data_IF_840232187912
#
_entry.id   IF_840232187912
#
_cell.length_a   1.000
_cell.length_b   1.000
_cell.length_c   1.000
_cell.angle_alpha   90.00
_cell.angle_beta   90.00
_cell.angle_gamma   90.00
#
_symmetry.space_group_name_H-M   'P 1'
#
loop_
_entity.id
_entity.type
_entity.pdbx_description
1 polymer ?
#
# COMPACT_ATOMS: atom_id res chain seq x y z
N UNK A 1 5.20 25.68 -18.55
CA UNK A 1 3.96 25.55 -17.43
C UNK A 1 4.59 25.61 -15.95
N UNK A 2 4.34 25.98 -15.28
CA UNK A 2 4.59 25.77 -13.59
C UNK A 2 5.43 24.47 -13.45
N UNK A 3 6.16 23.76 -13.24
CA UNK A 3 6.27 22.38 -12.01
C UNK A 3 5.13 22.21 -11.60
N UNK A 4 4.64 21.28 -11.51
CA UNK A 4 3.71 20.49 -10.16
C UNK A 4 3.95 20.57 -9.14
N UNK A 5 3.73 21.24 -7.99
CA UNK A 5 4.85 21.16 -6.63
C UNK A 5 4.75 19.80 -5.90
N UNK A 6 5.98 19.32 -5.72
CA UNK A 6 6.66 18.16 -5.02
C UNK A 6 6.02 18.00 -4.05
N UNK A 7 5.53 16.74 -3.45
CA UNK A 7 4.42 16.09 -2.88
C UNK A 7 4.95 15.52 -1.87
N UNK A 8 5.39 15.28 0.06
CA UNK A 8 5.64 14.55 0.60
C UNK A 8 5.18 14.35 1.66
N UNK A 9 5.71 13.11 1.70
CA UNK A 9 5.20 12.44 3.64
C UNK A 9 5.95 12.84 4.45
N UNK A 10 5.30 13.76 5.56
CA UNK A 10 6.07 14.20 6.83
C UNK A 10 5.23 13.61 8.04
N UNK A 11 6.14 13.43 9.22
CA UNK A 11 5.46 12.65 10.55
C UNK A 11 4.82 14.15 11.57
N UNK A 12 5.29 15.72 10.94
CA UNK A 12 4.92 16.82 11.82
C UNK A 12 3.83 17.04 11.70
N UNK A 13 2.65 17.75 12.68
CA UNK A 13 1.47 17.86 12.75
C UNK A 13 1.34 19.44 11.23
N UNK A 14 0.16 19.41 10.75
CA UNK A 14 0.13 20.22 9.39
C UNK A 14 -1.26 20.62 10.37
N UNK A 15 -0.68 22.53 10.19
CA UNK A 15 -1.65 23.15 10.42
C UNK A 15 -1.97 24.91 9.80
N UNK A 16 -2.56 25.36 9.91
CA UNK A 16 -2.27 26.56 8.99
C UNK A 16 -1.02 27.63 9.54
N UNK A 17 -0.53 27.94 8.91
CA UNK A 17 1.06 28.80 9.39
C UNK A 17 2.16 28.06 10.30
N UNK A 18 2.10 26.54 9.92
CA UNK A 18 3.10 25.68 11.08
C UNK A 18 4.22 25.84 9.86
N UNK A 19 5.26 25.68 10.29
CA UNK A 19 6.48 25.79 9.64
C UNK A 19 7.05 24.39 9.97
N UNK A 20 7.40 23.65 9.31
CA UNK A 20 7.72 22.47 8.90
C UNK A 20 9.22 22.08 7.96
N UNK A 21 10.00 21.47 9.37
CA UNK A 21 11.02 21.18 9.28
C UNK A 21 11.26 19.65 8.35
N UNK A 22 11.76 19.42 7.21
CA UNK A 22 11.69 18.38 6.44
C UNK A 22 13.49 17.79 6.78
N UNK A 23 13.19 16.15 7.10
CA UNK A 23 14.33 15.66 7.37
C UNK A 23 15.67 15.77 6.34
N UNK A 24 16.79 15.26 6.62
CA UNK A 24 17.90 15.45 5.62
C UNK A 24 17.76 15.12 4.44
N UNK A 25 17.05 14.10 4.07
CA UNK A 25 17.20 13.29 3.13
C UNK A 25 15.76 13.87 1.97
N UNK A 26 15.02 14.35 2.44
CA UNK A 26 14.23 15.11 1.68
C UNK A 26 14.50 16.69 1.71
N UNK A 27 15.06 16.97 2.69
CA UNK A 27 15.99 18.67 2.12
C UNK A 27 17.41 18.60 1.49
N UNK A 28 17.67 17.38 1.19
CA UNK A 28 18.75 16.62 -0.25
C UNK A 28 17.85 17.22 -1.19
N UNK A 29 16.97 16.22 -1.14
CA UNK A 29 16.21 15.91 -2.59
C UNK A 29 15.51 17.39 -2.75
N UNK A 30 15.09 17.79 -2.67
CA UNK A 30 14.58 19.12 -2.79
C UNK A 30 15.38 20.36 -3.47
N UNK A 31 16.75 20.58 -2.61
CA UNK A 31 17.50 21.56 -2.48
C UNK A 31 18.42 21.05 -3.72
N UNK A 32 19.28 20.14 -3.43
CA UNK A 32 20.08 18.82 -4.55
C UNK A 32 19.76 18.26 -6.08
N UNK A 33 19.05 17.80 -5.63
CA UNK A 33 18.58 17.16 -6.62
C UNK A 33 17.29 17.80 -7.65
N UNK A 34 16.26 18.73 -7.00
CA UNK A 34 14.93 19.24 -8.07
C UNK A 34 15.62 20.78 -7.85
N UNK A 35 16.29 21.16 -7.01
CA UNK A 35 16.90 22.62 -7.22
C UNK A 35 15.89 23.81 -6.81
N UNK A 36 14.74 23.26 -6.38
CA UNK A 36 13.91 24.04 -5.51
C UNK A 36 15.02 25.50 -4.74
N UNK A 37 14.02 26.41 -5.18
CA UNK A 37 14.68 27.40 -4.19
C UNK A 37 13.66 28.27 -3.26
N UNK A 38 14.25 29.17 -1.83
CA UNK A 38 13.62 29.81 -1.64
C UNK A 38 11.52 30.15 -2.25
N UNK A 39 10.96 30.16 -1.48
CA UNK A 39 9.86 30.77 -2.27
C UNK A 39 8.70 29.47 -3.16
N UNK A 40 9.32 28.63 -3.46
CA UNK A 40 8.78 27.27 -4.11
C UNK A 40 7.75 26.71 -3.23
N UNK A 41 6.84 26.23 -3.96
CA UNK A 41 5.46 25.65 -3.66
C UNK A 41 5.56 23.84 -3.50
N UNK A 42 6.07 23.53 -2.28
CA UNK A 42 5.90 21.90 -1.54
C UNK A 42 4.03 21.59 -1.14
N UNK A 43 4.06 20.58 -1.57
CA UNK A 43 2.79 19.89 -0.62
C UNK A 43 3.14 18.60 0.18
N UNK A 44 2.84 19.13 1.38
CA UNK A 44 2.52 18.40 2.64
C UNK A 44 2.05 17.52 2.94
N UNK A 45 2.06 16.26 3.61
CA UNK A 45 1.01 15.22 3.98
C UNK A 45 1.20 14.48 4.86
N UNK A 46 0.48 13.77 6.00
CA UNK A 46 1.18 12.59 6.88
C UNK A 46 -0.11 11.83 7.40
N UNK A 47 -0.82 11.68 7.04
CA UNK A 47 -2.17 10.27 6.88
C UNK A 47 -3.02 10.88 8.05
N UNK A 48 -3.11 12.25 8.54
CA UNK A 48 -3.76 12.38 9.90
C UNK A 48 -4.67 14.33 9.58
N UNK A 49 -4.02 14.99 9.38
CA UNK A 49 -4.32 16.51 8.63
C UNK A 49 -4.88 16.97 7.37
N UNK A 50 -4.82 15.43 6.51
CA UNK A 50 -4.97 15.86 5.14
C UNK A 50 -3.26 16.36 4.10
N UNK A 51 -3.73 17.11 3.45
CA UNK A 51 -2.90 17.71 2.40
C UNK A 51 -2.79 19.20 2.32
N UNK A 52 -1.54 19.81 2.38
CA UNK A 52 -1.07 21.13 2.25
C UNK A 52 -0.62 21.35 1.72
N UNK A 53 -0.62 22.66 1.13
CA UNK A 53 0.40 23.62 0.35
C UNK A 53 1.31 24.38 1.48
N UNK A 54 2.47 24.48 1.17
CA UNK A 54 3.10 25.63 1.86
C UNK A 54 4.28 26.09 0.82
N UNK A 55 5.11 27.55 1.17
CA UNK A 55 6.10 27.88 0.33
C UNK A 55 7.37 27.26 1.43
N UNK A 56 8.74 27.01 0.62
CA UNK A 56 9.55 26.80 0.94
C UNK A 56 10.63 28.35 1.59
N UNK A 57 10.33 28.16 2.68
CA UNK A 57 10.63 29.29 3.60
C UNK A 57 12.27 29.30 4.20
N UNK A 58 13.04 28.47 4.30
CA UNK A 58 14.44 28.25 4.58
C UNK A 58 14.95 27.54 3.42
N UNK A 59 16.08 27.49 2.59
CA UNK A 59 16.52 26.30 1.68
C UNK A 59 18.61 26.75 2.30
N UNK A 60 19.08 26.13 2.76
CA UNK A 60 19.87 25.53 3.27
C UNK A 60 20.79 23.99 2.27
N UNK A 61 22.25 24.04 2.45
CA UNK A 61 22.96 22.64 1.92
C UNK A 61 22.09 21.60 3.01
N UNK A 62 21.54 21.34 3.86
CA UNK A 62 21.23 20.13 4.75
C UNK A 62 19.66 20.22 5.22
N UNK A 63 19.20 22.09 5.15
CA UNK A 63 18.09 22.10 5.70
C UNK A 63 17.12 22.91 4.90
N UNK A 64 15.78 22.28 4.76
CA UNK A 64 14.55 22.93 4.33
C UNK A 64 13.38 22.98 5.11
N UNK A 65 12.95 24.00 5.22
CA UNK A 65 11.80 24.44 6.05
C UNK A 65 10.50 24.99 5.09
N UNK A 66 9.58 24.43 5.63
CA UNK A 66 8.24 24.57 5.06
C UNK A 66 6.92 25.55 5.93
N UNK A 67 6.48 26.42 4.96
CA UNK A 67 5.42 26.92 6.17
C UNK A 67 4.69 27.36 5.24
N UNK A 68 3.33 26.59 6.10
CA UNK A 68 2.30 25.83 5.79
C UNK A 68 1.15 26.99 5.55
N UNK A 69 0.54 26.91 4.24
CA UNK A 69 -0.68 28.51 3.81
C UNK A 69 -1.51 27.92 3.93
N UNK A 70 -2.02 26.97 3.47
CA UNK A 70 -3.32 26.35 2.64
C UNK A 70 -3.52 24.84 2.85
N UNK A 71 -4.48 24.45 3.63
CA UNK A 71 -4.64 22.94 3.30
C UNK A 71 -5.65 23.04 1.55
N UNK A 72 -5.11 21.68 0.72
CA UNK A 72 -5.74 21.52 -0.40
C UNK A 72 -6.44 20.12 -0.60
N UNK A 73 -6.40 19.35 0.64
CA UNK A 73 -7.14 18.44 0.41
C UNK A 73 -7.65 17.82 2.25
N UNK A 74 -8.85 18.07 2.76
CA UNK A 74 -9.18 17.37 3.84
C UNK A 74 -8.47 15.49 3.83
N UNK A 75 -8.36 15.27 4.95
CA UNK A 75 -7.65 13.81 5.18
C UNK A 75 -9.14 12.88 4.89
N UNK A 76 -9.43 12.41 4.24
CA UNK A 76 -9.80 10.40 4.32
C UNK A 76 -9.73 9.56 4.73
N UNK A 77 -10.75 8.87 5.66
CA UNK A 77 -9.61 7.49 5.81
C UNK A 77 -9.20 6.63 4.99
N UNK A 78 -8.00 5.65 5.21
CA UNK A 78 -7.63 4.81 4.11
C UNK A 78 -8.90 3.96 4.01
N UNK A 79 -9.29 3.69 2.65
CA UNK A 79 -9.84 2.08 2.67
C UNK A 79 -9.29 0.59 3.49
N UNK A 80 -10.91 0.17 4.26
CA UNK A 80 -10.13 -1.05 4.84
C UNK A 80 -9.55 -2.05 4.09
N UNK A 81 -8.95 -2.47 3.61
CA UNK A 81 -8.08 -2.90 2.59
C UNK A 81 -6.87 -3.59 3.06
N UNK A 82 -6.35 -4.87 3.55
CA UNK A 82 -4.99 -5.08 3.75
C UNK A 82 -4.46 -6.20 2.57
N UNK A 83 -3.16 -6.02 2.21
CA UNK A 83 -2.31 -6.78 1.46
C UNK A 83 -2.14 -7.25 2.20
N UNK A 84 -1.66 -8.74 1.77
CA UNK A 84 -0.94 -10.12 2.29
C UNK A 84 -0.58 -10.93 1.18
N UNK A 85 0.28 -11.18 1.65
CA UNK A 85 1.73 -11.58 0.53
C UNK A 85 2.72 -12.36 0.93
N UNK A 86 3.13 -13.70 -0.07
CA UNK A 86 4.68 -13.90 0.39
C UNK A 86 5.63 -13.25 -0.14
N UNK A 87 6.52 -13.08 0.66
CA UNK A 87 7.95 -12.35 0.77
C UNK A 87 8.60 -12.76 -0.25
N UNK A 88 8.80 -11.95 -1.14
CA UNK A 88 9.34 -12.38 -2.56
C UNK A 88 10.54 -11.76 -2.90
N UNK A 89 11.49 -12.23 -3.89
CA UNK A 89 13.00 -10.96 -3.73
C UNK A 89 12.74 -9.89 -4.07
N UNK A 90 13.64 -9.38 -3.21
CA UNK A 90 13.79 -8.06 -3.35
C UNK A 90 12.93 -6.54 -3.91
N UNK A 91 13.72 -6.96 -5.51
CA UNK A 91 12.92 -5.77 -6.22
C UNK A 91 11.51 -6.02 -6.52
N UNK A 92 10.66 -7.28 -7.03
CA UNK A 92 9.53 -7.78 -7.00
C UNK A 92 8.68 -7.27 -5.58
N UNK A 93 9.58 -7.17 -4.26
CA UNK A 93 8.76 -7.15 -3.50
C UNK A 93 8.87 -5.61 -3.24
N UNK A 94 9.45 -4.62 -3.61
CA UNK A 94 9.41 -3.09 -3.41
C UNK A 94 8.48 -2.80 -4.53
N UNK A 95 8.30 -3.19 -5.90
CA UNK A 95 7.61 -3.02 -6.84
C UNK A 95 5.81 -3.56 -6.22
N UNK A 96 5.47 -4.71 -5.53
CA UNK A 96 4.44 -5.09 -4.91
C UNK A 96 3.71 -4.26 -3.67
N UNK A 97 5.25 -3.12 -2.50
CA UNK A 97 4.78 -2.23 -2.04
C UNK A 97 3.85 -1.31 -2.50
N UNK A 98 4.81 -1.20 -3.43
CA UNK A 98 4.41 0.44 -4.47
C UNK A 98 3.01 0.46 -4.87
N UNK A 99 3.20 -0.99 -5.23
CA UNK A 99 1.63 -1.48 -6.14
C UNK A 99 0.65 -0.83 -5.31
N UNK A 100 0.01 -2.04 -4.14
CA UNK A 100 -0.32 -2.17 -3.33
C UNK A 100 -0.88 -0.48 -2.77
N UNK A 101 0.17 -0.12 -2.70
CA UNK A 101 -0.03 1.71 -2.09
C UNK A 101 -0.81 2.18 -2.78
N UNK A 102 -0.74 2.13 -4.35
CA UNK A 102 -1.25 3.24 -5.40
C UNK A 102 -2.72 2.10 -5.46
N UNK A 103 -2.62 1.30 -5.03
CA UNK A 103 -4.26 0.36 -5.68
C UNK A 103 -4.61 0.56 -3.91
N UNK A 104 -4.68 1.70 -3.14
CA UNK A 104 -5.55 1.66 -1.65
C UNK A 104 -5.31 0.65 -0.78
N UNK A 105 -4.55 -0.30 -0.82
CA UNK A 105 -4.05 -0.77 0.57
C UNK A 105 -3.64 0.02 1.76
N UNK A 106 -4.37 -0.72 2.51
CA UNK A 106 -3.90 0.40 4.33
C UNK A 106 -2.95 -0.33 4.92
N UNK A 107 -2.91 -1.67 4.86
CA UNK A 107 -2.17 -2.34 5.40
C UNK A 107 -1.46 -3.56 4.32
N UNK A 108 -0.10 -3.61 4.66
CA UNK A 108 0.93 -4.35 4.01
C UNK A 108 1.01 -5.31 4.90
N UNK A 109 0.96 -6.77 4.59
CA UNK A 109 1.24 -8.17 5.64
C UNK A 109 2.14 -8.92 5.49
N UNK A 110 3.37 -9.18 5.62
CA UNK A 110 4.41 -10.00 5.17
C UNK A 110 3.52 -11.51 5.89
N UNK A 111 3.47 -12.66 4.89
CA UNK A 111 2.58 -13.63 5.56
C UNK A 111 3.76 -15.26 4.80
N UNK A 112 4.41 -15.86 5.73
CA UNK A 112 5.02 -16.39 5.35
C UNK A 112 4.61 -18.31 5.59
N UNK A 113 4.67 -18.34 4.11
CA UNK A 113 4.22 -19.95 3.91
C UNK A 113 5.58 -20.90 3.88
N UNK A 114 5.17 -22.22 3.42
CA UNK A 114 6.40 -23.20 3.46
C UNK A 114 6.59 -23.29 1.87
N UNK A 115 6.76 -22.27 1.13
CA UNK A 115 7.42 -22.06 -0.11
C UNK A 115 7.80 -20.76 -0.23
N UNK A 116 7.59 -20.21 0.94
CA UNK A 116 8.51 -19.01 0.95
C UNK A 116 10.09 -18.47 1.00
N UNK A 117 10.33 -18.13 0.25
CA UNK A 117 11.93 -18.36 -0.04
C UNK A 117 12.83 -17.10 0.74
N UNK A 118 12.04 -16.51 0.96
CA UNK A 118 12.59 -15.14 1.76
C UNK A 118 12.74 -15.51 3.06
N UNK A 119 14.26 -15.06 3.29
CA UNK A 119 14.49 -15.43 5.05
C UNK A 119 13.91 -14.02 5.87
N UNK A 120 14.35 -12.85 5.33
CA UNK A 120 13.86 -11.72 6.12
C UNK A 120 13.47 -10.59 5.23
N UNK A 121 12.41 -9.91 5.61
CA UNK A 121 11.45 -8.99 5.28
C UNK A 121 12.16 -7.47 6.02
N UNK A 122 12.08 -6.79 5.12
CA UNK A 122 12.89 -5.44 5.68
C UNK A 122 11.91 -4.32 5.70
N UNK A 123 11.13 -4.06 6.57
CA UNK A 123 9.83 -3.58 6.85
C UNK A 123 10.18 -1.87 6.50
N UNK A 124 11.86 -1.51 6.93
CA UNK A 124 11.73 0.18 6.57
C UNK A 124 11.93 0.57 5.38
N UNK A 125 12.54 -0.76 4.26
CA UNK A 125 12.41 -0.69 2.95
C UNK A 125 10.57 -0.34 2.79
N UNK A 126 10.25 -1.40 2.85
CA UNK A 126 8.78 -1.74 2.17
C UNK A 126 7.95 -0.31 2.70
N UNK A 127 7.99 0.56 3.99
CA UNK A 127 7.66 1.78 4.12
C UNK A 127 8.40 2.66 3.32
N UNK A 128 9.55 2.53 3.01
CA UNK A 128 10.27 4.01 2.44
C UNK A 128 9.39 3.29 0.38
N UNK A 129 9.44 2.63 0.06
CA UNK A 129 8.10 1.85 -1.05
C UNK A 129 7.37 2.48 -0.99
N UNK A 130 6.64 2.50 0.20
CA UNK A 130 5.16 2.95 0.16
C UNK A 130 4.75 4.13 0.17
N UNK A 131 5.88 5.38 1.22
CA UNK A 131 5.74 6.44 1.27
C UNK A 131 6.11 6.93 -0.42
N UNK A 132 7.25 6.47 -1.13
CA UNK A 132 7.07 6.84 -2.16
C UNK A 132 5.90 7.05 -3.26
N UNK A 133 6.13 6.08 -3.13
CA UNK A 133 4.29 5.52 -3.83
C UNK A 133 2.63 6.49 -3.55
N UNK A 134 3.10 6.42 -2.60
CA UNK A 134 2.03 7.94 -2.11
C UNK A 134 2.10 8.97 -2.64
N UNK A 135 3.55 9.26 -2.19
CA UNK A 135 3.67 10.98 -3.30
C UNK A 135 3.44 11.08 -4.44
N UNK A 136 3.46 9.94 -5.33
CA UNK A 136 3.96 10.10 -6.38
C UNK A 136 2.33 9.68 -7.00
N UNK A 137 1.55 9.22 -6.06
CA UNK A 137 -0.16 9.00 -6.66
C UNK A 137 -1.20 9.74 -5.83
N UNK A 138 -0.80 10.42 -5.26
CA UNK A 138 -1.79 11.25 -4.63
C UNK A 138 -2.29 10.45 -3.54
N UNK A 139 -2.24 9.33 -2.68
CA UNK A 139 -2.54 8.79 -1.65
C UNK A 139 -2.26 9.63 -0.27
N UNK A 140 -3.22 9.58 0.72
CA UNK A 140 -3.29 10.64 1.87
C UNK A 140 -2.78 10.15 2.85
N UNK A 141 -2.56 8.57 2.41
CA UNK A 141 -1.84 7.48 3.65
C UNK A 141 -0.90 7.11 3.38
N UNK A 142 0.07 6.75 4.27
CA UNK A 142 0.93 5.31 3.61
C UNK A 142 0.35 4.21 4.84
N UNK A 143 0.25 2.82 3.96
CA UNK A 143 0.15 1.64 4.49
C UNK A 143 1.00 1.23 5.71
N UNK A 144 0.35 0.61 6.61
CA UNK A 144 1.14 0.24 7.97
C UNK A 144 2.01 -1.04 7.39
N UNK A 145 2.90 -1.47 7.18
CA UNK A 145 3.77 -2.76 7.38
C UNK A 145 4.05 -3.57 8.51
N UNK A 146 2.76 -4.60 8.34
CA UNK A 146 3.27 -5.44 9.83
C UNK A 146 3.96 -6.10 9.58
N UNK A 147 4.20 -7.00 11.25
CA UNK A 147 5.67 -8.07 10.97
C UNK A 147 5.38 -8.97 10.29
N UNK A 148 5.98 -9.84 9.94
CA UNK A 148 6.09 -11.58 8.85
C UNK A 148 5.56 -12.34 10.16
N UNK A 149 4.13 -12.74 9.58
CA UNK A 149 3.49 -14.12 10.40
C UNK A 149 3.05 -14.90 9.67
N UNK A 150 3.76 -16.29 9.85
CA UNK A 150 3.06 -17.28 10.03
C UNK A 150 1.66 -18.03 9.14
N UNK A 151 1.19 -18.57 8.32
CA UNK A 151 0.21 -18.07 7.58
C UNK A 151 -1.17 -18.73 8.76
N UNK A 152 -0.71 -20.11 8.94
CA UNK A 152 -1.27 -20.81 10.31
C UNK A 152 -1.54 -20.02 11.65
N UNK A 153 -0.35 -19.04 12.08
CA UNK A 153 -0.97 -18.27 13.29
C UNK A 153 -1.81 -16.94 12.68
N UNK A 154 -1.45 -16.40 11.63
CA UNK A 154 -2.35 -15.35 11.32
C UNK A 154 -3.73 -16.12 10.61
N UNK A 155 -4.29 -17.16 10.56
CA UNK A 155 -5.41 -17.21 10.45
C UNK A 155 -6.16 -17.85 11.62
N UNK A 156 -5.37 -18.25 12.81
CA UNK A 156 -5.83 -18.68 14.27
C UNK A 156 -6.50 -16.67 14.68
N UNK A 157 -5.77 -16.46 14.54
CA UNK A 157 -5.96 -14.68 14.98
C UNK A 157 -6.77 -13.54 13.88
N UNK A 158 -7.27 -14.21 13.19
CA UNK A 158 -8.22 -13.64 12.59
C UNK A 158 -9.27 -13.20 12.52
N UNK A 159 -9.77 -11.58 12.27
CA UNK A 159 -11.46 -11.16 12.65
C UNK A 159 -12.20 -12.03 11.07
N UNK A 160 -12.99 -12.67 11.80
CA UNK A 160 -13.93 -13.23 10.69
C UNK A 160 -15.26 -12.25 9.84
N UNK A 161 -14.77 -11.26 10.31
CA UNK A 161 -15.37 -10.05 9.90
C UNK A 161 -14.68 -9.89 8.54
N UNK A 162 -13.68 -9.76 8.28
CA UNK A 162 -12.71 -9.11 7.31
C UNK A 162 -12.56 -10.36 6.09
N UNK A 163 -13.32 -10.20 5.38
CA UNK A 163 -13.19 -10.96 3.45
C UNK A 163 -11.80 -11.79 3.20
N UNK A 164 -11.06 -12.41 3.20
CA UNK A 164 -10.08 -12.97 3.09
C UNK A 164 -10.37 -13.52 1.67
N UNK A 165 -10.06 -12.76 0.26
CA UNK A 165 -9.62 -12.87 -0.93
C UNK A 165 -8.23 -13.56 -1.25
N UNK A 166 -8.72 -14.71 -1.42
CA UNK A 166 -7.64 -15.86 -1.86
C UNK A 166 -7.58 -15.79 -2.84
N UNK A 167 -6.35 -15.00 -4.02
CA UNK A 167 -6.17 -15.49 -5.39
C UNK A 167 -5.28 -17.41 -5.24
N UNK A 168 -6.33 -17.84 -5.55
CA UNK A 168 -5.84 -19.54 -5.63
C UNK A 168 -5.78 -19.87 -7.45
N UNK A 169 -4.55 -20.42 -7.79
CA UNK A 169 -4.06 -20.69 -8.99
C UNK A 169 -4.36 -22.27 -9.55
N UNK A 170 -5.34 -22.97 -8.19
CA UNK A 170 -6.12 -24.45 -8.12
C UNK A 170 -7.36 -24.33 -8.35
N UNK A 171 -8.32 -22.85 -8.11
CA UNK A 171 -9.71 -22.66 -8.08
C UNK A 171 -10.15 -23.10 -9.16
N UNK A 172 -11.30 -23.55 -9.42
CA UNK A 172 -12.36 -23.65 -10.56
C UNK A 172 -11.90 -22.52 -11.61
N UNK A 173 -11.45 -22.33 -12.89
CA UNK A 173 -11.96 -21.24 -13.78
C UNK A 173 -13.31 -20.77 -13.83
N UNK A 174 -13.34 -19.68 -12.84
CA UNK A 174 -14.69 -19.00 -13.27
C UNK A 174 -14.21 -17.46 -13.36
N UNK A 175 -15.27 -16.84 -13.66
CA UNK A 175 -15.45 -15.33 -13.77
C UNK A 175 -15.31 -14.54 -12.21
N UNK A 176 -14.20 -13.94 -11.60
CA UNK A 176 -13.63 -13.35 -10.39
C UNK A 176 -14.37 -12.26 -10.26
N UNK A 177 -15.05 -11.49 -11.08
CA UNK A 177 -16.24 -10.47 -11.17
C UNK A 177 -17.36 -10.92 -10.57
N UNK A 178 -17.92 -12.08 -11.09
CA UNK A 178 -19.40 -12.16 -10.35
C UNK A 178 -19.08 -12.79 -9.08
N UNK A 179 -18.00 -13.83 -8.55
CA UNK A 179 -17.89 -14.04 -7.85
C UNK A 179 -17.58 -13.37 -6.61
N UNK A 180 -16.98 -12.02 -6.89
CA UNK A 180 -16.63 -10.72 -6.01
C UNK A 180 -18.07 -10.00 -5.61
N UNK A 181 -18.96 -9.85 -6.93
CA UNK A 181 -20.14 -9.04 -6.40
C UNK A 181 -20.68 -9.23 -6.12
N UNK A 182 -20.98 -10.70 -5.91
CA UNK A 182 -21.97 -11.49 -4.94
C UNK A 182 -21.50 -11.11 -3.40
N UNK A 183 -20.21 -10.71 -3.47
CA UNK A 183 -19.98 -10.17 -1.19
C UNK A 183 -20.36 -9.29 -1.03
N UNK A 184 -21.46 -9.42 0.52
CA UNK A 184 -21.25 -8.10 1.15
C UNK A 184 -20.66 -7.54 1.74
N UNK A 185 -20.90 -5.71 1.76
CA UNK A 185 -19.77 -4.49 2.27
C UNK A 185 -19.20 -5.19 3.62
N UNK A 186 -18.35 -5.06 2.95
CA UNK A 186 -17.00 -5.58 4.87
C UNK A 186 -15.69 -5.26 4.78
N UNK A 187 -14.74 -5.71 5.66
CA UNK A 187 -13.60 -4.99 5.80
C UNK A 187 -12.84 -5.87 4.64
N UNK A 188 -11.77 -5.54 3.96
CA UNK A 188 -11.32 -6.69 2.90
C UNK A 188 -10.01 -7.08 3.01
N UNK A 189 -9.44 -7.99 2.57
CA UNK A 189 -8.05 -8.42 2.54
C UNK A 189 -7.83 -9.36 1.27
N UNK A 190 -6.86 -9.25 0.26
CA UNK A 190 -5.88 -10.03 -0.46
C UNK A 190 -4.68 -10.63 -0.21
N UNK A 191 -5.34 -11.99 -0.55
CA UNK A 191 -4.14 -13.10 -0.15
C UNK A 191 -3.07 -13.31 -1.46
N UNK A 192 -2.07 -12.78 -2.06
CA UNK A 192 -1.24 -13.39 -2.80
C UNK A 192 -0.23 -14.67 -2.36
N UNK A 193 0.45 -15.75 -2.93
CA UNK A 193 1.07 -16.97 -2.45
C UNK A 193 2.28 -16.70 -3.16
N UNK A 194 3.41 -16.62 -2.86
CA UNK A 194 4.38 -17.09 -3.37
C UNK A 194 4.49 -17.29 -4.47
N UNK A 195 5.52 -17.57 -5.41
CA UNK A 195 6.04 -18.28 -6.76
C UNK A 195 5.89 -19.50 -6.88
N UNK A 196 5.66 -20.50 -6.15
CA UNK A 196 5.63 -21.63 -5.71
C UNK A 196 4.67 -22.72 -5.76
N UNK A 197 3.34 -21.23 -5.17
CA UNK A 197 2.27 -21.56 -4.90
C UNK A 197 2.18 -22.24 -3.24
N UNK A 198 0.88 -22.35 -2.94
CA UNK A 198 0.79 -22.71 -1.35
C UNK A 198 0.91 -24.28 -1.56
N UNK A 199 1.28 -25.26 -0.12
CA UNK A 199 1.14 -26.25 -0.01
C UNK A 199 -0.07 -26.93 -0.36
N UNK A 200 -0.55 -27.57 -0.31
CA UNK A 200 -1.69 -29.21 0.09
C UNK A 200 -2.83 -28.59 1.45
N UNK A 201 -1.87 -28.34 2.02
CA UNK A 201 -2.21 -28.32 3.47
C UNK A 201 -2.70 -27.22 3.69
N UNK A 202 -1.78 -25.70 3.29
CA UNK A 202 -2.04 -24.54 3.29
C UNK A 202 -3.30 -24.54 2.59
N UNK A 203 -3.56 -24.84 1.46
CA UNK A 203 -4.30 -24.92 0.57
C UNK A 203 -5.47 -25.04 1.33
N UNK A 204 -5.72 -26.30 2.16
CA UNK A 204 -6.90 -27.11 2.27
C UNK A 204 -6.91 -25.99 4.30
N UNK A 205 -6.43 -25.52 4.94
CA UNK A 205 -6.27 -24.83 5.79
C UNK A 205 -7.07 -23.39 5.49
N UNK A 206 -7.06 -22.94 4.32
CA UNK A 206 -7.40 -21.45 3.86
C UNK A 206 -8.77 -21.95 3.64
N UNK A 207 -9.47 -22.78 2.65
CA UNK A 207 -10.29 -23.06 2.04
C UNK A 207 -11.64 -23.76 3.45
N UNK A 208 -10.85 -24.43 4.11
CA UNK A 208 -11.94 -24.66 5.59
C UNK A 208 -12.32 -23.56 6.24
N UNK A 209 -11.84 -21.83 5.90
CA UNK A 209 -12.70 -21.15 6.85
C UNK A 209 -13.40 -20.27 6.10
N UNK A 210 -14.48 -19.99 6.48
CA UNK A 210 -15.32 -19.57 6.08
C UNK A 210 -15.94 -18.14 5.70
N UNK A 211 -14.68 -17.11 5.85
CA UNK A 211 -14.15 -16.20 5.73
C UNK A 211 -13.22 -16.09 4.69
N UNK A 212 -12.93 -16.84 4.20
CA UNK A 212 -11.91 -17.36 2.90
C UNK A 212 -12.97 -17.13 1.29
N UNK A 213 -12.90 -16.73 0.89
CA UNK A 213 -13.12 -16.73 -0.89
C UNK A 213 -11.83 -16.67 -1.57
N UNK A 214 -11.93 -18.21 -1.97
CA UNK A 214 -11.48 -18.37 -3.14
C UNK A 214 -11.14 -17.69 -4.66
N UNK A 215 -10.59 -17.11 -5.14
CA UNK A 215 -10.72 -16.62 -7.18
C UNK A 215 -9.79 -17.02 -7.36
N UNK A 216 -9.55 -17.09 -9.09
CA UNK A 216 -9.07 -17.55 -9.84
C UNK A 216 -9.05 -16.53 -10.95
N UNK A 217 -8.10 -16.11 -11.16
CA UNK A 217 -7.40 -14.85 -12.07
C UNK A 217 -6.98 -15.09 -13.04
N UNK A 218 -8.19 -16.59 -13.75
CA UNK A 218 -8.25 -16.80 -15.20
C UNK A 218 -7.31 -18.37 -15.66
N UNK A 219 -7.09 -18.34 -16.71
CA UNK A 219 -6.08 -19.80 -17.47
C UNK A 219 -4.77 -19.95 -17.27
N UNK A 220 -4.19 -18.82 -17.26
CA UNK A 220 -2.67 -18.40 -17.08
C UNK A 220 -2.25 -18.27 -15.45
N UNK A 221 -1.32 -19.31 -15.62
CA UNK A 221 -0.18 -18.57 -14.10
C UNK A 221 0.25 -17.03 -14.49
N UNK A 222 -0.06 -16.70 -13.27
CA UNK A 222 0.17 -15.30 -12.78
C UNK A 222 1.37 -15.28 -12.21
N UNK A 223 2.55 -14.44 -12.40
CA UNK A 223 3.64 -13.88 -11.76
C UNK A 223 2.92 -13.24 -10.41
N UNK A 224 3.16 -13.57 -9.09
CA UNK A 224 3.07 -12.69 -7.94
C UNK A 224 2.79 -11.54 -7.43
N UNK A 225 3.58 -10.86 -8.67
CA UNK A 225 3.59 -9.19 -8.90
C UNK A 225 2.27 -8.97 -9.86
N UNK A 226 2.17 -9.51 -10.66
CA UNK A 226 1.00 -9.31 -11.71
C UNK A 226 -0.41 -9.68 -11.24
N UNK A 227 -0.26 -11.27 -10.46
CA UNK A 227 -1.94 -11.55 -9.63
C UNK A 227 -1.94 -10.77 -8.54
N UNK A 228 -1.40 -9.50 -7.83
CA UNK A 228 -1.29 -8.59 -6.96
C UNK A 228 -2.53 -7.89 -7.55
N UNK A 229 -1.52 -7.41 -8.73
CA UNK A 229 -2.42 -5.85 -9.21
C UNK A 229 -3.52 -6.33 -10.02
N UNK A 230 -3.73 -7.35 -10.63
CA UNK A 230 -4.45 -8.07 -11.52
C UNK A 230 -6.37 -8.16 -9.97
N UNK A 231 -5.95 -8.81 -9.14
CA UNK A 231 -6.33 -9.15 -7.80
C UNK A 231 -7.14 -7.96 -7.05
N UNK A 232 -6.38 -6.86 -6.78
CA UNK A 232 -6.27 -5.40 -6.09
C UNK A 232 -7.23 -4.65 -6.68
N UNK A 233 -7.12 -4.56 -8.33
CA UNK A 233 -8.02 -3.93 -9.11
C UNK A 233 -9.49 -4.66 -9.40
N UNK A 234 -9.44 -5.98 -9.57
CA UNK A 234 -10.47 -6.27 -9.39
C UNK A 234 -11.71 -5.95 -7.76
N UNK A 235 -11.06 -5.89 -7.15
CA UNK A 235 -11.40 -6.26 -5.40
C UNK A 235 -12.37 -4.53 -5.30
N UNK A 236 -11.03 -3.79 -6.42
CA UNK A 236 -11.34 -2.23 -5.69
C UNK A 236 -12.72 -1.64 -6.76
N UNK A 237 -12.91 -2.30 -8.24
CA UNK A 237 -13.54 -1.96 -9.08
C UNK A 237 -15.09 -3.05 -8.35
N UNK A 238 -14.88 -3.95 -7.92
CA UNK A 238 -16.44 -4.77 -7.45
C UNK A 238 -16.66 -4.56 -6.08
N UNK A 239 -16.03 -4.31 -5.05
CA UNK A 239 -16.34 -4.03 -3.55
C UNK A 239 -15.21 -2.47 -2.77
N UNK A 240 -14.26 -2.30 -3.61
CA UNK A 240 -13.44 -1.02 -3.08
C UNK A 240 -14.11 0.38 -3.68
N UNK A 241 -13.16 1.02 -3.86
CA UNK A 241 -13.66 2.50 -3.96
C UNK A 241 -13.63 2.99 -4.97
N UNK A 242 -13.45 2.14 -6.49
CA UNK A 242 -13.79 2.59 -7.51
C UNK A 242 -14.95 2.36 -8.02
N UNK A 243 -16.26 2.14 -6.97
CA UNK A 243 -17.55 1.75 -7.21
C UNK A 243 -17.94 3.09 -6.94
N UNK A 244 -17.34 4.18 -6.31
CA UNK A 244 -18.32 5.04 -5.89
C UNK A 244 -18.38 6.36 -7.00
#
# INVERSE_FOLDING_TARGET
MPSKPQRLFVTSELAPGASVELDPTQAHYLINVLRCKTGEEVLLFNGKDGEWLGGLSAAAKKRAIVTLTRQTRQQIPPPDLHYLFAPLKRARLDYMAQKATELGASRLMPVITRRTIAERVNRARLTANAVEAAEQCGVLWVPEVAEPEKLGALLAGWDEKRLLIFADEAAPIASPLATLEGQAKRPLAVLIGPEGGFEEEERALLLARPFVLPISLGPRVMRADTAAVAALSLVNATLGDWRS
#
